data_IF_262754547884
#
_entry.id   IF_262754547884
#
_cell.length_a   1.000
_cell.length_b   1.000
_cell.length_c   1.000
_cell.angle_alpha   90.00
_cell.angle_beta   90.00
_cell.angle_gamma   90.00
#
_symmetry.space_group_name_H-M   'P 1'
#
loop_
_entity.id
_entity.type
_entity.pdbx_description
1 polymer ?
#
# COMPACT_ATOMS: atom_id res chain seq x y z
N UNK A 1 8.40 15.76 9.82
CA UNK A 1 8.68 14.24 9.01
C UNK A 1 7.60 14.01 8.03
N UNK A 2 8.51 12.92 6.71
CA UNK A 2 7.88 13.02 5.74
C UNK A 2 7.21 11.57 6.07
N UNK A 3 5.85 11.80 5.37
CA UNK A 3 4.84 10.15 6.02
C UNK A 3 5.28 9.02 4.61
N UNK A 4 5.31 8.46 5.88
CA UNK A 4 5.93 6.95 5.07
C UNK A 4 5.48 6.50 3.72
N UNK A 5 6.49 5.81 2.92
CA UNK A 5 5.62 5.35 1.51
C UNK A 5 5.10 3.92 1.61
N UNK A 6 3.81 4.00 1.13
CA UNK A 6 2.76 3.56 1.44
C UNK A 6 3.12 1.83 1.23
N UNK A 7 4.16 2.03 0.29
CA UNK A 7 4.16 0.70 -0.40
C UNK A 7 5.64 0.17 0.80
N UNK A 8 6.69 1.34 1.56
CA UNK A 8 7.72 0.50 2.28
C UNK A 8 7.07 0.12 3.89
N UNK A 9 5.56 0.86 4.10
CA UNK A 9 4.76 0.49 5.53
C UNK A 9 4.18 -0.93 5.14
N UNK A 10 3.85 -0.94 3.91
CA UNK A 10 2.97 -2.36 3.95
C UNK A 10 3.82 -3.50 3.57
N UNK A 11 5.32 -3.59 3.09
CA UNK A 11 6.84 -4.32 3.19
C UNK A 11 6.90 -4.69 5.03
N UNK A 12 7.00 -3.42 5.13
CA UNK A 12 7.26 -3.55 6.71
C UNK A 12 6.45 -4.47 7.50
N UNK A 13 5.08 -4.66 7.19
CA UNK A 13 4.62 -5.12 7.94
C UNK A 13 4.71 -6.70 7.24
N UNK A 14 4.64 -7.21 6.13
CA UNK A 14 4.88 -8.12 5.61
C UNK A 14 5.81 -9.20 6.28
N UNK A 15 7.15 -8.26 6.44
CA UNK A 15 8.22 -8.83 6.99
C UNK A 15 8.17 -9.36 8.43
N UNK A 16 7.35 -8.29 9.16
CA UNK A 16 7.19 -8.38 10.60
C UNK A 16 5.89 -9.88 11.08
N UNK A 17 5.37 -9.55 9.77
CA UNK A 17 4.22 -11.29 10.30
C UNK A 17 4.80 -12.10 9.45
N UNK A 18 5.55 -12.06 8.28
CA UNK A 18 5.96 -13.02 7.47
C UNK A 18 5.05 -13.27 6.47
N UNK A 19 4.25 -12.40 5.81
CA UNK A 19 3.22 -12.83 5.13
C UNK A 19 3.80 -12.36 3.98
N UNK A 20 3.24 -13.67 2.44
CA UNK A 20 3.72 -13.68 1.40
C UNK A 20 2.70 -12.81 0.72
N UNK A 21 3.06 -12.05 -0.65
CA UNK A 21 1.76 -11.98 -1.85
C UNK A 21 0.57 -12.91 -2.39
N UNK A 22 0.45 -13.84 -1.34
CA UNK A 22 -0.49 -15.00 -1.57
C UNK A 22 -1.58 -14.83 -0.50
N UNK A 23 -0.85 -13.72 0.75
CA UNK A 23 -1.76 -13.22 1.58
C UNK A 23 -2.39 -12.28 1.75
N UNK A 24 -1.61 -11.52 1.09
CA UNK A 24 -2.61 -10.05 0.34
C UNK A 24 -3.59 -9.93 -0.52
N UNK A 25 -3.71 -11.45 -1.47
CA UNK A 25 -4.57 -11.05 -2.21
C UNK A 25 -6.27 -11.12 -2.05
N UNK A 26 -6.44 -11.30 -1.29
CA UNK A 26 -7.97 -11.20 -0.17
C UNK A 26 -8.04 -9.89 -0.31
N UNK A 27 -6.78 -9.11 0.29
CA UNK A 27 -6.76 -7.12 0.73
C UNK A 27 -7.11 -6.33 -0.58
N UNK A 28 -6.01 -6.41 -1.23
CA UNK A 28 -5.28 -6.09 -2.25
C UNK A 28 -5.65 -6.60 -3.74
N UNK A 29 -6.36 -8.01 -4.49
CA UNK A 29 -6.60 -8.45 -5.76
C UNK A 29 -5.00 -9.81 -5.89
N UNK A 30 -5.57 -10.10 -7.27
CA UNK A 30 -5.25 -11.22 -7.53
C UNK A 30 -3.43 -11.02 -7.84
N UNK A 31 -2.19 -11.63 -7.63
CA UNK A 31 -0.65 -12.10 -7.25
C UNK A 31 -0.38 -10.71 -8.15
N UNK A 32 -0.71 -10.25 -9.73
CA UNK A 32 -0.01 -9.53 -10.45
C UNK A 32 -0.01 -7.74 -9.76
N UNK A 33 -1.40 -7.70 -9.55
CA UNK A 33 -1.87 -6.82 -9.13
C UNK A 33 -1.16 -6.46 -7.71
N UNK A 34 -0.92 -7.19 -6.56
CA UNK A 34 0.18 -7.34 -5.62
C UNK A 34 1.46 -6.79 -5.91
N UNK A 35 2.16 -7.21 -6.92
CA UNK A 35 3.34 -6.88 -7.60
C UNK A 35 3.26 -5.63 -7.76
N UNK A 36 2.24 -4.87 -8.71
CA UNK A 36 2.17 -3.59 -9.24
C UNK A 36 2.15 -2.82 -7.88
N UNK A 37 1.67 -2.92 -7.03
CA UNK A 37 2.05 -2.05 -5.59
C UNK A 37 2.97 -1.86 -5.34
N UNK A 38 3.57 -3.70 -4.83
CA UNK A 38 5.02 -4.01 -4.37
C UNK A 38 5.64 -3.14 -4.88
N UNK A 39 5.83 -2.87 -6.08
CA UNK A 39 6.66 -2.31 -6.96
C UNK A 39 6.65 -0.68 -7.34
N UNK A 40 5.36 -0.35 -6.67
CA UNK A 40 5.09 1.48 -6.86
C UNK A 40 4.74 1.54 -8.26
N UNK A 41 4.47 0.43 -8.89
CA UNK A 41 3.56 0.86 -10.48
C UNK A 41 1.89 1.38 -10.53
N UNK A 42 1.48 0.92 -9.52
CA UNK A 42 0.16 0.66 -8.93
C UNK A 42 0.12 1.75 -7.62
N UNK A 43 -1.35 2.10 -7.39
CA UNK A 43 -1.51 3.00 -6.35
C UNK A 43 -2.54 2.05 -5.33
N UNK A 44 -2.37 2.32 -3.91
CA UNK A 44 -3.51 1.54 -3.36
C UNK A 44 -4.75 2.48 -4.01
N UNK A 45 -5.79 1.70 -3.69
CA UNK A 45 -6.91 2.64 -3.87
C UNK A 45 -7.61 2.35 -2.16
N UNK A 46 -8.39 3.35 -1.97
CA UNK A 46 -9.22 3.62 -0.85
C UNK A 46 -9.92 2.34 0.00
N UNK A 47 -10.39 1.43 -0.59
CA UNK A 47 -11.27 -0.01 -0.55
C UNK A 47 -9.62 -0.68 0.17
N UNK A 48 -8.71 -0.83 -0.57
CA UNK A 48 -6.97 -1.51 -0.40
C UNK A 48 -6.99 -1.00 0.90
N UNK A 49 -6.84 0.70 1.14
CA UNK A 49 -6.19 0.66 2.52
C UNK A 49 -7.39 0.91 3.42
N UNK A 50 -8.76 0.92 3.52
CA UNK A 50 -9.17 0.68 4.79
C UNK A 50 -9.22 -1.31 4.84
N UNK A 51 -9.14 -2.14 3.96
CA UNK A 51 -9.03 -3.39 4.53
C UNK A 51 -7.39 -3.66 4.67
N UNK A 52 -6.56 -3.15 4.37
CA UNK A 52 -4.95 -3.31 4.87
C UNK A 52 -5.18 -2.59 6.46
N UNK A 53 -5.78 -1.28 6.85
CA UNK A 53 -5.78 -0.89 8.47
C UNK A 53 -6.55 -1.68 8.62
N UNK A 54 -7.54 -2.52 8.14
CA UNK A 54 -8.38 -3.32 9.55
C UNK A 54 -8.19 -4.80 9.31
N UNK A 55 -7.50 -5.20 8.89
CA UNK A 55 -7.24 -6.61 8.53
C UNK A 55 -5.67 -6.94 9.44
N UNK A 56 -4.65 -6.03 9.00
CA UNK A 56 -3.40 -5.78 9.35
C UNK A 56 -2.61 -4.57 10.47
N UNK A 57 -4.06 -4.07 10.37
CA UNK A 57 -3.53 -3.11 11.99
C UNK A 57 -2.42 -1.62 11.08
N UNK A 58 -2.18 -1.68 9.91
CA UNK A 58 -1.67 -0.37 8.88
C UNK A 58 -2.11 0.63 9.32
N UNK A 59 -1.42 1.80 10.19
CA UNK A 59 -2.01 2.99 10.25
C UNK A 59 -2.08 3.33 8.89
N UNK A 60 -3.71 4.07 8.77
CA UNK A 60 -4.36 4.61 7.38
C UNK A 60 -3.41 5.36 6.76
N UNK A 61 -2.93 6.09 7.86
CA UNK A 61 -1.78 7.18 7.36
C UNK A 61 -0.70 7.20 6.36
N UNK A 62 -0.69 5.91 7.29
CA UNK A 62 1.00 5.31 7.14
C UNK A 62 0.74 4.93 5.08
N UNK A 63 -0.28 4.50 4.65
CA UNK A 63 -1.03 4.40 3.60
C UNK A 63 -1.71 4.62 2.28
N UNK A 64 -1.39 6.38 2.73
CA UNK A 64 -2.05 7.29 1.96
C UNK A 64 -0.53 8.55 1.84
N UNK A 65 -0.45 8.47 1.06
CA UNK A 65 0.38 9.24 0.31
C UNK A 65 -0.10 10.63 -1.01
N UNK A 66 -0.08 11.64 -0.61
CA UNK A 66 -0.70 12.57 -1.48
C UNK A 66 -0.50 12.58 -2.81
N UNK A 67 -0.82 12.67 -3.81
CA UNK A 67 -0.50 12.81 -5.55
C UNK A 67 0.87 13.81 -5.26
N UNK A 68 2.38 13.33 -5.84
CA UNK A 68 2.91 14.57 -5.80
C UNK A 68 2.36 15.91 -6.35
N UNK A 69 1.78 16.81 -6.36
CA UNK A 69 1.30 18.11 -6.64
C UNK A 69 1.91 18.00 -8.62
N UNK A 70 1.27 17.25 -9.13
CA UNK A 70 1.73 17.38 -10.77
C UNK A 70 1.13 19.21 -11.12
N UNK A 71 1.71 20.01 -10.60
CA UNK A 71 1.79 21.02 -11.16
C UNK A 71 2.14 20.82 -12.60
N UNK A 72 1.07 20.61 -13.33
CA UNK A 72 1.40 21.32 -14.79
C UNK A 72 0.98 22.09 -14.65
N UNK A 73 1.68 23.32 -14.54
CA UNK A 73 1.15 24.79 -15.28
C UNK A 73 1.95 24.99 -16.16
N UNK A 74 1.05 25.21 -17.40
CA UNK A 74 1.32 25.98 -18.74
C UNK A 74 2.35 25.96 -19.50
#
# INVERSE_FOLDING_TARGET
MDLPDPVAALKYEMEQKGLTVKDLEPLIGHPNRVYEILNGKRSLTLTMIWRLHSELGIPAESLIKPPASSRAIA
#
